data_IF_804741006137
#
_entry.id   IF_804741006137
#
_cell.length_a   1.000
_cell.length_b   1.000
_cell.length_c   1.000
_cell.angle_alpha   90.00
_cell.angle_beta   90.00
_cell.angle_gamma   90.00
#
_symmetry.space_group_name_H-M   'P 1'
#
loop_
_entity.id
_entity.type
_entity.pdbx_description
1 polymer ?
#
# COMPACT_ATOMS: atom_id res chain seq x y z
N UNK A 1 -12.95 -10.42 4.45
CA UNK A 1 -11.62 -9.60 3.53
C UNK A 1 -12.13 -9.84 1.80
N UNK A 2 -12.54 -11.15 1.72
CA UNK A 2 -13.23 -11.64 0.30
C UNK A 2 -14.06 -10.66 -0.29
N UNK A 3 -15.02 -10.32 0.54
CA UNK A 3 -15.88 -9.70 0.37
C UNK A 3 -15.17 -8.65 0.06
N UNK A 4 -14.87 -7.52 0.40
CA UNK A 4 -14.06 -6.24 0.18
C UNK A 4 -13.89 -6.01 -1.47
N UNK A 5 -13.06 -7.01 -1.89
CA UNK A 5 -12.30 -6.94 -2.95
C UNK A 5 -13.41 -7.15 -4.03
N UNK A 6 -14.36 -8.08 -3.91
CA UNK A 6 -15.83 -8.84 -4.75
C UNK A 6 -16.03 -7.11 -5.02
N UNK A 7 -16.39 -6.41 -3.90
CA UNK A 7 -17.06 -5.02 -3.81
C UNK A 7 -16.56 -3.79 -4.91
N UNK A 8 -15.26 -3.77 -4.71
CA UNK A 8 -14.36 -3.38 -5.37
C UNK A 8 -14.19 -3.32 -6.89
N UNK A 9 -14.79 -4.55 -7.14
CA UNK A 9 -14.29 -4.81 -8.62
C UNK A 9 -15.43 -4.77 -9.19
N UNK A 10 -16.78 -5.02 -8.78
CA UNK A 10 -17.88 -4.40 -9.47
C UNK A 10 -18.14 -3.56 -9.68
N UNK A 11 -17.53 -2.31 -8.47
CA UNK A 11 -18.24 -0.94 -8.74
C UNK A 11 -17.04 -0.53 -9.80
N UNK A 12 -16.22 -0.93 -10.14
CA UNK A 12 -14.77 -0.45 -10.71
C UNK A 12 -14.59 -0.66 -12.25
N UNK A 13 -15.24 -1.62 -12.73
CA UNK A 13 -14.95 -2.48 -13.61
C UNK A 13 -13.92 -3.33 -14.09
N UNK A 14 -13.54 -3.51 -14.95
CA UNK A 14 -13.26 -4.58 -15.82
C UNK A 14 -12.09 -5.18 -14.75
N UNK A 15 -12.03 -6.57 -14.03
CA UNK A 15 -11.06 -7.14 -13.34
C UNK A 15 -9.87 -7.72 -13.45
N UNK A 16 -9.87 -7.78 -14.98
CA UNK A 16 -8.94 -7.68 -15.69
C UNK A 16 -8.14 -7.05 -16.13
N UNK A 17 -8.43 -5.48 -16.30
CA UNK A 17 -7.99 -4.16 -16.00
C UNK A 17 -6.81 -4.00 -14.82
N UNK A 18 -7.77 -4.58 -13.93
CA UNK A 18 -7.04 -4.38 -12.39
C UNK A 18 -5.57 -5.66 -12.41
N UNK A 19 -6.15 -6.54 -12.79
CA UNK A 19 -5.02 -7.33 -12.98
C UNK A 19 -3.41 -6.54 -13.70
N UNK A 20 -4.00 -6.32 -15.00
CA UNK A 20 -2.53 -5.97 -15.72
C UNK A 20 -2.04 -4.57 -15.23
N UNK A 21 -2.46 -4.01 -14.25
CA UNK A 21 -1.93 -3.31 -13.10
C UNK A 21 -0.41 -3.69 -12.33
N UNK A 22 -1.07 -5.22 -11.96
CA UNK A 22 0.25 -5.25 -10.76
C UNK A 22 1.43 -5.67 -10.93
N UNK A 23 1.49 -6.68 -12.41
CA UNK A 23 2.79 -6.94 -13.36
C UNK A 23 3.74 -5.83 -13.65
N UNK A 24 2.98 -4.65 -13.74
CA UNK A 24 4.15 -3.69 -14.44
C UNK A 24 3.79 -2.94 -13.11
N UNK A 25 4.16 -3.00 -11.52
CA UNK A 25 4.00 -2.29 -10.62
C UNK A 25 3.49 -1.11 -10.63
N UNK A 26 2.08 -1.12 -10.76
CA UNK A 26 1.51 0.18 -11.06
C UNK A 26 1.45 1.25 -11.93
N UNK A 27 2.20 1.18 -13.21
CA UNK A 27 3.20 2.06 -14.02
C UNK A 27 3.94 3.06 -12.93
N UNK A 28 4.03 2.56 -12.06
CA UNK A 28 4.88 3.90 -10.49
C UNK A 28 5.95 4.87 -11.20
N UNK A 29 6.37 5.84 -11.00
CA UNK A 29 7.55 6.32 -11.31
C UNK A 29 8.83 6.24 -10.27
N UNK A 30 8.10 5.78 -9.03
CA UNK A 30 8.95 5.35 -8.24
C UNK A 30 8.11 4.26 -7.33
N UNK A 31 9.13 3.68 -5.93
CA UNK A 31 8.76 2.55 -5.31
C UNK A 31 9.40 3.18 -4.05
N UNK A 32 9.25 3.03 -2.86
CA UNK A 32 9.50 2.97 -1.49
C UNK A 32 9.04 1.94 -0.34
N UNK A 33 10.84 0.99 -0.50
CA UNK A 33 10.37 -0.05 0.28
C UNK A 33 10.60 0.14 1.63
N UNK A 34 10.15 -0.18 2.79
CA UNK A 34 10.17 0.26 4.25
C UNK A 34 10.78 -1.39 4.64
N UNK A 35 11.58 -1.16 5.38
CA UNK A 35 12.11 -1.89 5.76
C UNK A 35 12.69 -1.79 7.24
N UNK A 36 12.85 -3.16 8.29
CA UNK A 36 12.56 -3.05 9.53
C UNK A 36 14.08 -3.95 10.32
N UNK A 37 14.82 -3.93 10.97
CA UNK A 37 15.44 -4.93 11.07
C UNK A 37 14.84 -6.62 12.03
N UNK A 38 15.25 -7.27 11.71
CA UNK A 38 14.58 -8.94 12.00
C UNK A 38 14.71 -9.02 13.47
N UNK A 39 13.69 -9.63 14.08
CA UNK A 39 13.26 -9.52 15.25
C UNK A 39 13.38 -8.21 16.17
N UNK A 40 12.35 -7.39 15.54
CA UNK A 40 12.23 -5.86 16.03
C UNK A 40 10.87 -5.97 17.10
N UNK A 41 10.56 -5.34 18.15
CA UNK A 41 9.50 -5.47 18.63
C UNK A 41 8.27 -4.68 17.93
N UNK A 42 6.85 -5.09 18.30
CA UNK A 42 5.69 -5.20 17.62
C UNK A 42 5.26 -3.53 17.52
N UNK A 43 5.80 -3.01 18.76
CA UNK A 43 5.80 -1.02 18.42
C UNK A 43 6.77 -0.30 16.91
N UNK A 44 7.55 -1.06 16.87
CA UNK A 44 8.50 -0.92 15.41
C UNK A 44 7.25 -1.26 14.14
N UNK A 45 6.72 -2.12 14.35
CA UNK A 45 5.87 -2.37 13.26
C UNK A 45 4.74 -1.08 13.13
N UNK A 46 4.16 -0.49 14.22
CA UNK A 46 3.01 0.24 14.58
C UNK A 46 3.61 1.78 13.81
N UNK A 47 4.78 1.97 14.95
CA UNK A 47 6.00 3.02 13.97
C UNK A 47 5.80 3.12 12.46
N UNK A 48 6.24 1.98 12.09
CA UNK A 48 6.43 1.53 10.27
C UNK A 48 5.56 2.21 9.77
N UNK A 49 3.88 1.80 10.30
CA UNK A 49 2.94 2.11 9.82
C UNK A 49 2.61 3.71 10.06
N UNK A 50 2.89 4.39 11.09
CA UNK A 50 2.49 5.72 11.17
C UNK A 50 3.50 5.94 10.07
N UNK A 51 5.21 5.75 10.09
CA UNK A 51 5.14 6.57 8.99
C UNK A 51 5.71 6.39 7.77
N UNK A 52 4.79 5.21 7.34
CA UNK A 52 3.87 4.78 5.92
C UNK A 52 2.99 5.66 5.66
N UNK A 53 2.14 6.29 6.57
CA UNK A 53 0.91 7.06 6.51
C UNK A 53 1.48 8.38 6.33
N UNK A 54 2.91 9.09 7.02
CA UNK A 54 3.29 10.17 6.81
C UNK A 54 3.52 10.70 5.63
N UNK A 55 4.80 9.89 4.90
CA UNK A 55 5.17 9.58 3.73
C UNK A 55 4.04 9.90 2.82
N UNK A 56 2.93 9.03 2.50
CA UNK A 56 2.06 9.08 1.25
C UNK A 56 1.11 10.76 1.75
N UNK A 57 0.95 10.97 3.13
CA UNK A 57 0.02 12.56 3.22
C UNK A 57 1.51 13.21 3.00
N UNK A 58 2.79 13.80 2.68
CA UNK A 58 3.76 14.58 2.69
C UNK A 58 3.60 13.99 0.57
N UNK A 59 3.59 13.22 0.24
CA UNK A 59 3.65 12.83 -1.22
C UNK A 59 2.20 13.43 -1.66
N UNK A 60 1.36 13.15 -1.16
CA UNK A 60 0.03 13.92 -1.39
C UNK A 60 -0.34 15.62 -1.78
N UNK A 61 0.55 15.99 -0.64
CA UNK A 61 0.37 17.76 -0.06
C UNK A 61 1.84 18.18 -1.57
N UNK A 62 2.33 17.26 -2.25
CA UNK A 62 3.14 17.86 -3.35
C UNK A 62 2.66 17.14 -5.44
N UNK A 63 0.73 16.36 -4.69
CA UNK A 63 0.53 16.42 -5.90
C UNK A 63 1.31 14.76 -6.60
N UNK A 64 1.60 14.27 -5.37
CA UNK A 64 1.94 12.76 -6.00
C UNK A 64 1.33 11.99 -4.94
N UNK A 65 0.91 10.82 -6.04
CA UNK A 65 -0.56 9.87 -5.47
C UNK A 65 0.80 8.36 -4.74
N UNK A 66 0.08 8.14 -4.69
CA UNK A 66 0.64 6.85 -3.48
C UNK A 66 -0.08 5.34 -3.26
N UNK A 67 0.22 4.09 -3.62
CA UNK A 67 -0.24 2.71 -3.54
C UNK A 67 0.81 1.69 -2.77
N UNK A 68 0.06 1.87 -1.71
CA UNK A 68 1.09 0.97 -0.23
C UNK A 68 -0.12 -0.59 -0.86
N UNK A 69 1.25 -1.86 -1.62
CA UNK A 69 0.78 -2.62 -1.96
C UNK A 69 1.11 -3.87 -1.90
N UNK A 70 1.01 -5.37 -1.39
CA UNK A 70 1.64 -6.43 -0.88
C UNK A 70 2.33 -6.74 -2.26
N UNK A 71 1.82 -6.34 -3.54
CA UNK A 71 2.62 -6.73 -4.97
C UNK A 71 4.04 -6.39 -5.34
N UNK A 72 4.15 -5.43 -4.63
CA UNK A 72 5.74 -4.66 -4.65
C UNK A 72 6.34 -5.57 -3.80
N UNK A 73 5.97 -6.29 -2.82
CA UNK A 73 7.00 -6.90 -1.89
C UNK A 73 6.80 -8.77 -1.75
N UNK A 74 6.06 -9.24 -2.85
CA UNK A 74 5.34 -10.43 -3.11
C UNK A 74 6.79 -11.25 -3.30
N UNK A 75 7.92 -10.92 -3.92
CA UNK A 75 9.46 -11.70 -4.23
C UNK A 75 10.10 -11.35 -3.82
N UNK A 76 10.42 -11.40 -2.23
CA UNK A 76 11.42 -10.18 -1.47
C UNK A 76 13.05 -10.78 -1.72
N UNK A 77 13.24 -11.79 -2.44
CA UNK A 77 14.39 -12.71 -2.88
C UNK A 77 14.65 -11.95 -4.26
N UNK A 78 13.79 -11.70 -5.19
CA UNK A 78 13.74 -10.69 -6.41
C UNK A 78 14.28 -9.14 -6.18
N UNK A 79 13.89 -8.81 -5.23
CA UNK A 79 14.50 -7.20 -4.58
C UNK A 79 15.71 -7.44 -3.86
N UNK A 80 15.57 -8.88 -3.02
CA UNK A 80 17.03 -8.37 -2.65
C UNK A 80 18.25 -8.25 -3.24
N UNK A 81 18.15 -9.26 -4.80
CA UNK A 81 18.88 -9.85 -5.61
C UNK A 81 19.47 -7.79 -6.39
N UNK A 82 18.72 -6.86 -6.47
CA UNK A 82 18.48 -5.68 -7.23
C UNK A 82 18.25 -4.92 -6.12
N UNK A 83 18.24 -4.78 -5.29
CA UNK A 83 18.53 -3.52 -4.46
C UNK A 83 19.28 -4.00 -3.12
N UNK A 84 20.15 -3.31 -2.73
CA UNK A 84 20.77 -3.18 -1.71
C UNK A 84 20.05 -3.30 -0.02
N UNK A 85 19.25 -4.21 -0.15
CA UNK A 85 18.71 -4.39 1.03
C UNK A 85 19.59 -5.07 2.40
N UNK A 86 19.65 -4.95 2.76
CA UNK A 86 20.38 -6.19 4.47
C UNK A 86 19.64 -7.17 4.53
N UNK A 87 20.71 -7.85 4.72
CA UNK A 87 20.07 -9.63 5.10
C UNK A 87 18.89 -9.38 6.47
N UNK A 88 20.17 -8.80 7.30
CA UNK A 88 19.42 -8.99 8.50
C UNK A 88 17.95 -7.84 8.73
N UNK A 89 17.48 -7.36 7.59
CA UNK A 89 16.62 -6.76 7.57
C UNK A 89 15.36 -7.57 7.11
N UNK A 90 14.12 -7.21 7.86
CA UNK A 90 12.54 -7.61 6.66
C UNK A 90 12.09 -6.20 6.20
N UNK A 91 11.53 -6.64 4.53
CA UNK A 91 11.15 -6.02 3.70
C UNK A 91 9.24 -5.97 4.36
N UNK A 92 9.04 -4.80 4.70
CA UNK A 92 7.66 -4.74 5.21
C UNK A 92 6.49 -4.06 4.34
N UNK A 93 6.66 -3.05 3.97
CA UNK A 93 5.74 -2.69 2.60
C UNK A 93 6.63 -2.33 1.66
N UNK A 94 5.79 -1.74 0.53
CA UNK A 94 6.46 -1.55 -0.69
C UNK A 94 5.08 -0.22 -0.96
N UNK A 95 5.42 1.18 -1.18
CA UNK A 95 4.60 1.77 -1.37
C UNK A 95 5.17 2.88 -3.12
N UNK A 96 3.97 2.46 -4.04
CA UNK A 96 4.39 3.01 -4.79
C UNK A 96 4.13 4.59 -5.61
N UNK A 97 5.25 5.61 -5.87
CA UNK A 97 4.11 6.98 -6.11
C UNK A 97 4.15 6.89 -7.71
N UNK A 98 3.42 8.33 -8.01
CA UNK A 98 3.14 8.36 -9.12
C UNK A 98 2.56 9.88 -8.92
N UNK A 99 1.66 9.60 -10.75
CA UNK A 99 1.17 10.67 -10.97
C UNK A 99 -0.43 9.62 -11.44
N UNK A 100 -1.62 9.77 -10.72
CA UNK A 100 -2.72 9.24 -11.25
C UNK A 100 -3.14 9.29 -12.35
N UNK A 101 -3.79 8.34 -13.41
CA UNK A 101 -4.30 8.35 -14.25
C UNK A 101 -5.47 8.86 -14.45
N UNK A 102 -6.15 9.07 -15.64
CA UNK A 102 -7.93 9.18 -15.59
C UNK A 102 -8.49 8.13 -15.55
N UNK A 103 -7.67 6.49 -15.32
CA UNK A 103 -8.12 5.23 -15.04
C UNK A 103 -9.59 5.29 -14.19
N UNK A 104 -10.84 4.59 -14.35
CA UNK A 104 -11.91 4.51 -13.77
C UNK A 104 -11.52 4.09 -12.65
N UNK A 105 -10.56 3.14 -12.15
CA UNK A 105 -9.92 2.52 -10.73
C UNK A 105 -10.14 3.39 -9.72
N UNK A 106 -8.92 4.64 -10.29
CA UNK A 106 -9.09 5.70 -9.28
C UNK A 106 -9.98 6.82 -9.23
N UNK A 107 -11.39 6.56 -9.52
CA UNK A 107 -12.46 7.67 -8.52
C UNK A 107 -13.00 6.83 -7.92
N UNK A 108 -12.59 4.92 -6.87
CA UNK A 108 -13.09 4.41 -6.30
C UNK A 108 -12.96 5.17 -4.94
N UNK A 109 -13.91 5.21 -4.12
CA UNK A 109 -13.74 5.43 -2.27
C UNK A 109 -15.02 4.37 -1.95
N UNK A 110 -13.77 3.89 -0.85
CA UNK A 110 -13.90 2.84 -0.18
C UNK A 110 -14.85 3.29 1.05
N UNK A 111 -16.16 3.04 1.20
CA UNK A 111 -17.05 2.80 2.52
C UNK A 111 -15.86 2.63 3.89
N UNK A 112 -16.30 3.31 5.20
CA UNK A 112 -15.97 3.59 5.76
C UNK A 112 -17.02 3.50 7.46
N UNK A 113 -16.90 2.17 7.93
CA UNK A 113 -17.74 1.77 8.79
C UNK A 113 -18.15 3.17 9.84
N UNK A 114 -19.74 3.47 10.33
CA UNK A 114 -19.68 4.53 11.42
C UNK A 114 -19.08 4.44 12.69
N UNK A 115 -18.74 5.61 13.44
CA UNK A 115 -17.32 5.79 14.48
C UNK A 115 -17.68 5.35 15.42
N UNK A 116 -19.32 5.12 15.60
CA UNK A 116 -20.24 4.49 17.08
C UNK A 116 -20.00 2.81 16.56
N UNK A 117 -20.14 2.24 15.73
CA UNK A 117 -19.68 0.95 15.78
C UNK A 117 -18.12 0.36 16.13
N UNK A 118 -17.37 1.48 16.00
CA UNK A 118 -15.80 1.10 16.51
C UNK A 118 -15.08 2.00 17.65
N UNK A 119 -15.37 2.70 17.85
CA UNK A 119 -15.56 3.63 19.56
C UNK A 119 -16.69 3.53 20.86
N UNK A 120 -16.01 3.24 21.52
CA UNK A 120 -16.57 2.41 22.76
C UNK A 120 -15.98 3.33 23.68
N UNK A 121 -16.94 4.67 24.36
CA UNK A 121 -16.37 5.07 25.73
C UNK A 121 -16.87 4.93 26.77
N UNK A 122 -15.73 4.57 27.75
CA UNK A 122 -15.98 3.95 29.08
C UNK A 122 -16.44 4.84 30.10
N UNK A 123 -17.87 5.45 30.48
CA UNK A 123 -17.36 6.75 31.52
C UNK A 123 -17.31 6.36 32.96
#
# INVERSE_FOLDING_TARGET
MITLFGSVIETLGDPEEFAKTQPVLFNSTAIVYLTMPKGAPMWSVYDLGAFSMSLMLAASEKDIDSIPAYELIKYPEVLRENLPIPEDEDIIAGIALGYASDAKINEFRSSRMDVDDILKIIK
#
